data_IF_514074003917
#
_entry.id   IF_514074003917
#
_cell.length_a   1.000
_cell.length_b   1.000
_cell.length_c   1.000
_cell.angle_alpha   90.00
_cell.angle_beta   90.00
_cell.angle_gamma   90.00
#
_symmetry.space_group_name_H-M   'P 1'
#
loop_
_entity.id
_entity.type
_entity.pdbx_description
1 polymer ?
#
# COMPACT_ATOMS: atom_id res chain seq x y z
N UNK A 1 15.17 -22.54 13.68
CA UNK A 1 14.72 -22.80 12.25
C UNK A 1 14.53 -21.49 11.46
N UNK A 2 14.76 -21.03 10.58
CA UNK A 2 14.55 -19.97 9.58
C UNK A 2 13.75 -20.66 8.86
N UNK A 3 12.63 -20.43 8.54
CA UNK A 3 11.68 -21.07 7.29
C UNK A 3 10.91 -19.87 6.90
N UNK A 4 10.56 -19.52 5.55
CA UNK A 4 10.01 -18.45 5.04
C UNK A 4 10.08 -17.10 6.02
N UNK A 5 11.49 -17.20 5.93
CA UNK A 5 11.93 -15.39 6.53
C UNK A 5 11.40 -15.63 7.87
N UNK A 6 11.20 -16.19 8.82
CA UNK A 6 10.46 -16.66 10.06
C UNK A 6 11.66 -17.15 11.17
N UNK A 7 11.51 -16.52 12.24
CA UNK A 7 12.94 -17.45 12.45
C UNK A 7 11.65 -18.70 14.05
N UNK A 8 11.24 -19.60 13.97
CA UNK A 8 10.97 -20.49 14.80
C UNK A 8 11.49 -21.13 15.58
N UNK A 9 11.17 -21.29 17.08
CA UNK A 9 11.88 -21.75 18.45
C UNK A 9 11.42 -23.10 18.25
N UNK A 10 12.29 -23.95 18.95
CA UNK A 10 12.11 -25.50 19.04
C UNK A 10 10.58 -25.70 20.00
N UNK A 11 9.98 -24.82 20.46
CA UNK A 11 8.19 -25.05 20.71
C UNK A 11 7.33 -24.20 19.50
N UNK A 12 7.92 -24.25 18.79
CA UNK A 12 6.65 -23.21 17.43
C UNK A 12 6.18 -22.12 17.50
N UNK A 13 6.35 -21.60 18.95
CA UNK A 13 6.09 -19.70 19.25
C UNK A 13 7.12 -19.07 18.02
N UNK A 14 6.50 -18.29 17.73
CA UNK A 14 6.93 -16.95 17.05
C UNK A 14 7.45 -15.78 17.68
N UNK A 15 7.20 -15.97 19.52
CA UNK A 15 8.05 -14.83 20.36
C UNK A 15 9.13 -14.21 20.08
N UNK A 16 10.08 -15.25 19.65
CA UNK A 16 11.70 -14.95 19.49
C UNK A 16 12.08 -13.53 17.52
N UNK A 17 10.85 -14.34 17.20
CA UNK A 17 10.79 -13.49 15.52
C UNK A 17 9.93 -12.45 16.03
N UNK A 18 8.74 -11.96 16.73
CA UNK A 18 8.46 -10.82 17.18
C UNK A 18 9.44 -10.14 17.46
N UNK A 19 9.83 -10.62 18.86
CA UNK A 19 10.80 -9.15 19.06
C UNK A 19 11.90 -9.47 18.52
N UNK A 20 11.77 -9.96 17.35
CA UNK A 20 13.39 -9.62 16.28
C UNK A 20 12.88 -8.42 15.38
N UNK A 21 11.86 -8.82 14.89
CA UNK A 21 10.70 -7.77 14.28
C UNK A 21 10.33 -6.61 14.69
N UNK A 22 9.95 -6.62 16.15
CA UNK A 22 9.51 -5.46 16.36
C UNK A 22 10.64 -3.91 16.72
N UNK A 23 11.60 -5.47 17.63
CA UNK A 23 13.10 -4.13 17.83
C UNK A 23 13.80 -4.00 16.51
N UNK A 24 13.26 -4.03 15.34
CA UNK A 24 13.81 -3.69 13.97
C UNK A 24 12.93 -2.55 13.68
N UNK A 25 11.50 -2.84 13.80
CA UNK A 25 10.56 -1.99 13.28
C UNK A 25 10.83 -0.23 14.42
N UNK A 26 11.32 -0.57 15.81
CA UNK A 26 11.11 0.11 16.73
C UNK A 26 12.93 1.30 16.27
N UNK A 27 13.74 0.47 16.11
CA UNK A 27 15.09 0.85 15.28
C UNK A 27 14.82 1.39 13.95
N UNK A 28 14.02 1.47 12.96
CA UNK A 28 13.27 1.97 11.69
C UNK A 28 12.59 3.10 12.18
N UNK A 29 11.63 3.26 13.08
CA UNK A 29 11.25 3.61 13.57
C UNK A 29 11.65 5.08 13.93
N UNK A 30 12.17 4.83 15.03
CA UNK A 30 13.56 5.60 15.50
C UNK A 30 14.24 6.22 14.59
N UNK A 31 14.75 5.48 13.87
CA UNK A 31 15.72 6.42 12.55
C UNK A 31 14.70 7.45 11.42
N UNK A 32 13.40 6.94 11.40
CA UNK A 32 12.35 7.50 10.41
C UNK A 32 12.07 9.00 11.19
N UNK A 33 11.81 8.76 12.82
CA UNK A 33 11.80 9.79 13.86
C UNK A 33 12.64 10.77 13.29
N UNK A 34 13.85 10.21 13.64
CA UNK A 34 15.40 11.09 13.53
C UNK A 34 15.25 12.11 12.38
N UNK A 35 15.23 11.01 11.13
CA UNK A 35 15.11 11.21 9.84
C UNK A 35 13.67 12.31 9.18
N UNK A 36 12.30 12.53 10.30
CA UNK A 36 11.15 13.24 9.98
C UNK A 36 10.93 13.96 11.27
N UNK A 37 11.73 14.68 11.66
CA UNK A 37 11.34 15.95 12.69
C UNK A 37 10.20 16.99 11.89
N UNK A 38 10.24 16.71 9.99
CA UNK A 38 9.46 17.38 9.70
C UNK A 38 8.19 17.10 9.39
N UNK A 39 7.72 15.90 9.87
CA UNK A 39 5.86 15.81 9.35
C UNK A 39 4.81 16.40 10.72
N UNK A 40 5.63 17.19 11.50
CA UNK A 40 4.61 18.01 12.64
C UNK A 40 5.25 19.25 12.91
N UNK A 41 5.55 19.99 12.02
CA UNK A 41 6.12 21.59 11.65
C UNK A 41 5.27 21.94 10.98
N UNK A 42 4.27 23.19 10.99
CA UNK A 42 3.43 23.95 10.67
C UNK A 42 4.29 24.51 8.96
N UNK A 43 5.57 24.86 9.27
CA UNK A 43 6.37 25.51 7.89
C UNK A 43 6.19 24.69 7.05
N UNK A 44 6.25 22.92 7.45
CA UNK A 44 6.42 22.39 6.47
C UNK A 44 5.48 21.41 5.16
N UNK A 45 4.44 21.69 5.53
CA UNK A 45 2.92 21.36 4.89
C UNK A 45 2.77 22.10 3.60
N UNK A 46 3.28 23.55 2.89
CA UNK A 46 2.57 23.88 1.64
C UNK A 46 4.29 23.61 0.88
N UNK A 47 5.56 23.29 1.21
CA UNK A 47 6.83 23.24 0.41
C UNK A 47 6.18 21.61 -0.12
N UNK A 48 5.91 20.90 1.02
CA UNK A 48 5.85 18.94 0.42
C UNK A 48 4.57 18.96 -0.44
N UNK A 49 3.31 19.33 0.03
CA UNK A 49 1.95 19.30 -1.45
C UNK A 49 2.66 19.89 -2.58
N UNK A 50 3.43 21.06 -2.43
CA UNK A 50 4.00 20.96 -4.09
C UNK A 50 4.87 19.91 -4.37
N UNK A 51 6.06 19.93 -3.83
CA UNK A 51 6.42 18.50 -4.43
C UNK A 51 5.89 16.98 -4.34
N UNK A 52 5.09 16.68 -3.52
CA UNK A 52 4.32 15.57 -3.75
C UNK A 52 3.17 15.84 -5.00
N UNK A 53 2.76 17.03 -5.46
CA UNK A 53 2.15 16.78 -6.70
C UNK A 53 3.02 17.40 -8.05
N UNK A 54 3.88 17.75 -7.79
CA UNK A 54 5.32 17.73 -8.76
C UNK A 54 5.25 16.19 -9.49
N UNK A 55 5.25 16.29 -11.03
CA UNK A 55 5.22 14.67 -11.85
C UNK A 55 6.54 15.06 -12.31
N UNK A 56 6.93 14.11 -11.94
CA UNK A 56 8.53 13.81 -12.74
C UNK A 56 7.83 12.48 -13.37
N UNK A 57 9.19 12.63 -14.77
CA UNK A 57 8.83 11.31 -15.87
C UNK A 57 9.66 10.31 -14.77
N UNK A 58 8.78 9.26 -15.50
CA UNK A 58 9.05 7.93 -14.52
C UNK A 58 8.94 7.33 -13.20
N UNK A 59 8.09 8.66 -12.46
CA UNK A 59 7.95 8.67 -11.10
C UNK A 59 7.32 6.99 -10.50
N UNK A 60 7.80 6.19 -10.57
CA UNK A 60 7.29 5.43 -9.86
C UNK A 60 6.20 5.53 -8.67
N UNK A 61 6.08 6.41 -7.72
CA UNK A 61 5.69 6.42 -6.63
C UNK A 61 4.36 7.42 -7.31
N UNK A 62 4.02 7.94 -8.35
CA UNK A 62 2.97 8.80 -8.69
C UNK A 62 1.66 8.09 -8.47
N UNK A 63 1.61 6.97 -8.56
CA UNK A 63 0.42 5.77 -8.58
C UNK A 63 -0.12 6.13 -7.09
N UNK A 64 0.92 5.78 -5.75
CA UNK A 64 0.90 5.76 -4.55
C UNK A 64 0.44 7.31 -4.18
N UNK A 65 1.05 8.08 -4.80
CA UNK A 65 0.73 9.81 -4.40
C UNK A 65 -0.37 10.56 -5.01
N UNK A 66 -0.82 10.23 -5.88
CA UNK A 66 -2.45 10.14 -6.93
C UNK A 66 -3.50 9.51 -5.74
N UNK A 67 -3.57 8.36 -5.37
CA UNK A 67 -4.22 8.04 -4.04
C UNK A 67 -3.98 8.57 -2.37
N UNK A 68 -3.01 8.63 -1.83
CA UNK A 68 -3.03 9.46 -1.10
C UNK A 68 -2.88 10.87 -0.36
N UNK A 69 -1.83 11.72 -1.32
CA UNK A 69 -1.87 12.81 -1.71
C UNK A 69 -2.89 14.00 -1.44
N UNK A 70 -4.33 13.39 -2.00
CA UNK A 70 -6.19 14.33 -1.78
C UNK A 70 -6.29 13.81 -0.40
N UNK A 71 -5.82 13.14 0.04
CA UNK A 71 -6.35 12.90 1.97
C UNK A 71 -5.13 12.81 3.03
N UNK A 72 -3.98 13.59 2.57
CA UNK A 72 -2.67 13.15 3.12
C UNK A 72 -3.15 13.43 4.90
N UNK A 73 -3.55 14.92 5.19
CA UNK A 73 -3.78 15.00 6.63
C UNK A 73 -4.12 14.00 6.99
N UNK A 74 -5.85 13.85 6.80
CA UNK A 74 -6.47 12.54 7.24
C UNK A 74 -5.96 11.45 7.42
N UNK A 75 -4.79 10.61 6.49
CA UNK A 75 -4.15 9.72 6.46
C UNK A 75 -3.04 9.95 7.55
N UNK A 76 -2.56 11.05 7.55
CA UNK A 76 -1.30 10.85 9.00
C UNK A 76 -2.05 10.55 10.21
N UNK A 77 -3.51 10.98 10.40
CA UNK A 77 -4.01 11.38 11.52
C UNK A 77 -4.58 10.20 11.84
N UNK A 78 -4.80 9.32 11.02
CA UNK A 78 -5.82 8.00 10.95
C UNK A 78 -5.31 7.10 12.00
N UNK A 79 -5.94 6.60 13.17
CA UNK A 79 -5.65 6.09 14.33
C UNK A 79 -6.34 4.56 14.32
N UNK A 80 -7.22 4.01 13.17
CA UNK A 80 -7.72 3.03 12.89
C UNK A 80 -7.48 1.86 11.58
N UNK A 81 -7.79 1.08 11.17
CA UNK A 81 -7.34 0.12 10.62
C UNK A 81 -6.18 -0.10 10.23
N UNK A 82 -5.95 -1.45 9.93
CA UNK A 82 -4.21 -1.71 9.43
C UNK A 82 -4.29 -2.47 7.86
N UNK A 83 -3.02 -1.98 7.37
CA UNK A 83 -2.46 -2.12 6.24
C UNK A 83 -1.76 -3.88 6.09
N UNK A 84 -2.37 -4.18 5.73
CA UNK A 84 -2.10 -5.96 5.46
C UNK A 84 -1.32 -5.71 3.94
N UNK A 85 -0.20 -6.89 4.39
CA UNK A 85 0.69 -6.96 2.98
C UNK A 85 0.51 -6.62 1.73
N UNK A 86 -1.21 -7.01 1.37
CA UNK A 86 -1.56 -7.03 0.12
C UNK A 86 -2.20 -5.81 -0.46
N UNK A 87 -2.49 -4.93 0.99
CA UNK A 87 -3.69 -4.29 0.81
C UNK A 87 -2.36 -2.61 0.34
N UNK A 88 -0.90 -2.91 0.89
CA UNK A 88 0.13 -2.30 0.76
C UNK A 88 0.94 -2.40 -0.54
N UNK A 89 0.97 -3.69 -1.02
CA UNK A 89 1.06 -4.12 -2.28
C UNK A 89 0.18 -3.45 -3.86
N UNK A 90 -0.93 -3.23 -3.34
CA UNK A 90 -2.33 -2.64 -4.23
C UNK A 90 -1.87 -1.22 -3.84
N UNK A 91 -1.84 -0.39 -2.84
CA UNK A 91 -1.60 0.77 -2.97
C UNK A 91 -0.11 1.48 -3.82
N UNK A 92 0.85 0.96 -3.45
CA UNK A 92 1.64 1.15 -4.16
C UNK A 92 2.32 0.52 -5.82
N UNK A 93 0.94 -0.06 -5.69
CA UNK A 93 1.10 -0.64 -7.01
C UNK A 93 2.92 -1.38 -7.41
N UNK A 94 2.85 -2.27 -6.61
CA UNK A 94 4.05 -2.99 -6.29
C UNK A 94 4.05 -4.41 -5.57
N UNK A 95 5.00 -5.35 -6.02
CA UNK A 95 5.21 -6.83 -5.36
C UNK A 95 4.19 -7.88 -6.45
N UNK A 96 3.13 -8.16 -6.26
CA UNK A 96 2.46 -9.52 -7.17
C UNK A 96 2.01 -8.86 -8.41
N UNK A 97 2.21 -7.74 -9.13
CA UNK A 97 1.59 -7.33 -9.51
C UNK A 97 3.10 -7.73 -10.89
N UNK A 98 2.24 -8.10 -12.26
CA UNK A 98 3.20 -8.81 -13.08
C UNK A 98 3.40 -7.25 -14.18
N UNK A 99 2.73 -6.53 -14.17
CA UNK A 99 3.77 -5.05 -13.88
C UNK A 99 4.97 -4.75 -13.71
N UNK A 100 5.10 -4.73 -11.99
CA UNK A 100 6.30 -4.33 -11.27
C UNK A 100 7.19 -5.83 -11.72
N UNK A 101 6.62 -7.04 -11.75
CA UNK A 101 7.67 -7.96 -11.77
C UNK A 101 8.40 -7.79 -13.01
N UNK A 102 7.78 -6.95 -14.09
CA UNK A 102 8.57 -7.30 -15.80
C UNK A 102 9.41 -6.03 -15.31
N UNK A 103 9.08 -5.02 -14.69
CA UNK A 103 9.82 -3.53 -14.89
C UNK A 103 10.95 -3.82 -13.61
N UNK A 104 11.21 -5.37 -13.02
CA UNK A 104 12.50 -5.49 -11.93
C UNK A 104 12.54 -6.59 -13.04
N UNK A 105 12.76 -7.42 -14.26
CA UNK A 105 12.81 -8.06 -14.64
C UNK A 105 12.57 -9.64 -14.49
N UNK A 106 11.23 -9.72 -13.28
CA UNK A 106 11.59 -10.85 -12.68
C UNK A 106 10.20 -11.66 -13.35
N UNK A 107 9.85 -11.16 -14.16
CA UNK A 107 8.40 -11.59 -14.80
C UNK A 107 8.90 -11.20 -16.89
N UNK A 108 8.21 -12.07 -17.35
CA UNK A 108 8.60 -11.92 -18.60
C UNK A 108 7.28 -11.10 -19.49
N UNK A 109 6.11 -10.46 -19.20
CA UNK A 109 4.87 -9.66 -19.42
C UNK A 109 4.54 -9.20 -18.23
N UNK A 110 3.88 -7.72 -18.98
CA UNK A 110 3.14 -6.79 -18.02
C UNK A 110 1.74 -7.20 -18.12
N UNK A 111 1.35 -8.19 -19.00
CA UNK A 111 -0.18 -8.66 -19.41
C UNK A 111 -1.14 -9.20 -18.41
N UNK A 112 -2.30 -8.86 -17.65
CA UNK A 112 -2.31 -9.92 -16.79
C UNK A 112 -2.78 -10.90 -17.23
N UNK A 113 -3.15 -12.39 -16.68
CA UNK A 113 -3.42 -13.70 -16.79
C UNK A 113 -4.84 -13.96 -16.60
N UNK A 114 -5.46 -13.01 -15.42
CA UNK A 114 -6.91 -13.12 -15.39
C UNK A 114 -8.01 -12.80 -16.42
N UNK A 115 -7.14 -11.98 -17.84
CA UNK A 115 -8.60 -11.34 -18.61
C UNK A 115 -7.58 -11.05 -19.97
N UNK A 116 -8.26 -11.11 -20.96
CA UNK A 116 -7.65 -10.31 -22.41
C UNK A 116 -7.37 -9.40 -22.49
N UNK A 117 -8.14 -8.38 -21.50
CA UNK A 117 -7.97 -6.92 -21.29
C UNK A 117 -6.68 -6.61 -20.35
N UNK A 118 -5.69 -5.58 -20.54
CA UNK A 118 -5.14 -4.96 -20.06
C UNK A 118 -3.76 -5.17 -19.28
N UNK A 119 -3.06 -4.54 -18.64
CA UNK A 119 -1.94 -4.52 -17.77
C UNK A 119 -1.83 -5.62 -16.80
N UNK A 120 -1.45 -6.11 -15.64
CA UNK A 120 -1.71 -6.46 -14.79
C UNK A 120 -0.91 -5.53 -13.34
N UNK A 121 -1.39 -3.98 -13.32
CA UNK A 121 -1.14 -3.32 -12.44
C UNK A 121 -2.17 -3.38 -11.09
N UNK A 122 -2.32 -2.84 -10.32
CA UNK A 122 -3.02 -2.59 -8.68
C UNK A 122 -4.12 -1.78 -9.63
N UNK A 123 -4.01 -1.10 -10.40
CA UNK A 123 -5.27 0.57 -10.84
C UNK A 123 -5.96 -0.72 -11.71
N UNK A 124 -5.43 -1.47 -12.74
CA UNK A 124 -6.67 -2.64 -13.31
C UNK A 124 -6.82 -3.70 -12.42
N UNK A 125 -6.17 -4.43 -11.66
CA UNK A 125 -6.47 -5.63 -11.28
C UNK A 125 -7.47 -4.93 -10.12
N UNK A 126 -7.60 -4.51 -9.37
CA UNK A 126 -8.21 -3.83 -8.16
C UNK A 126 -9.89 -3.15 -8.69
N UNK A 127 -9.66 -2.24 -9.33
CA UNK A 127 -10.75 -1.48 -9.73
C UNK A 127 -11.33 -2.03 -11.19
N UNK A 128 -10.72 -2.42 -12.04
CA UNK A 128 -11.60 -2.47 -13.62
C UNK A 128 -10.98 -4.22 -14.17
N UNK A 129 -10.45 -4.58 -13.56
CA UNK A 129 -10.33 -6.62 -14.22
C UNK A 129 -11.65 -6.94 -14.14
N UNK A 130 -12.68 -7.43 -14.88
CA UNK A 130 -13.29 -8.82 -14.85
C UNK A 130 -13.35 -9.60 -14.38
N UNK A 131 -12.23 -10.50 -14.34
CA UNK A 131 -12.06 -11.18 -13.28
C UNK A 131 -12.18 -11.50 -12.12
N UNK A 132 -11.94 -10.54 -11.31
CA UNK A 132 -12.42 -10.05 -9.97
C UNK A 132 -13.97 -9.06 -9.51
N UNK A 133 -14.49 -9.10 -10.69
CA UNK A 133 -15.75 -8.28 -11.06
C UNK A 133 -16.45 -8.35 -9.90
N UNK A 134 -16.96 -9.88 -9.85
CA UNK A 134 -17.65 -10.25 -8.24
C UNK A 134 -17.22 -10.10 -6.96
N UNK A 135 -16.07 -10.17 -6.89
CA UNK A 135 -15.28 -9.63 -5.44
C UNK A 135 -15.35 -8.34 -4.98
N UNK A 136 -15.08 -7.38 -6.55
CA UNK A 136 -15.29 -5.91 -6.23
C UNK A 136 -17.08 -5.76 -6.08
N UNK A 137 -17.73 -6.11 -6.67
CA UNK A 137 -19.05 -5.90 -6.25
C UNK A 137 -19.40 -5.76 -4.77
N UNK A 138 -19.24 -7.28 -4.49
CA UNK A 138 -19.45 -7.66 -2.68
C UNK A 138 -18.48 -6.37 -1.94
N UNK A 139 -17.70 -6.23 -1.97
CA UNK A 139 -16.56 -4.94 -1.57
C UNK A 139 -17.56 -3.70 -1.64
N UNK A 140 -17.87 -2.92 -2.63
CA UNK A 140 -18.94 -2.33 -3.02
C UNK A 140 -20.14 -2.24 -2.23
N UNK A 141 -20.40 -3.11 -2.10
CA UNK A 141 -21.98 -3.25 -1.68
C UNK A 141 -21.86 -3.20 -0.10
N UNK A 142 -21.05 -3.90 0.11
CA UNK A 142 -20.42 -3.67 2.04
C UNK A 142 -19.75 -2.22 2.30
N UNK A 143 -19.59 -1.17 1.41
CA UNK A 143 -18.77 0.02 1.40
C UNK A 143 -19.66 1.20 1.33
N UNK A 144 -21.18 0.37 0.78
CA UNK A 144 -22.31 1.22 0.07
C UNK A 144 -21.46 2.15 -0.98
N UNK A 145 -20.39 2.38 -1.46
CA UNK A 145 -19.99 2.88 -2.39
C UNK A 145 -18.56 2.19 -3.53
N UNK A 146 -19.18 2.36 -4.57
CA UNK A 146 -18.15 2.06 -5.36
C UNK A 146 -17.28 2.59 -5.08
N UNK A 147 -15.77 0.90 -5.81
CA UNK A 147 -14.69 1.25 -5.25
C UNK A 147 -13.59 1.57 -6.98
N UNK A 148 -12.95 2.50 -6.55
CA UNK A 148 -11.81 3.37 -7.81
C UNK A 148 -10.94 3.16 -7.21
N UNK A 149 -9.74 4.27 -7.61
CA UNK A 149 -8.89 4.97 -7.40
C UNK A 149 -9.18 5.86 -6.66
N UNK A 150 -10.06 6.74 -7.11
CA UNK A 150 -10.53 8.00 -6.31
C UNK A 150 -11.45 7.84 -4.62
N UNK A 151 -11.59 6.52 -4.69
CA UNK A 151 -12.28 6.34 -3.49
C UNK A 151 -11.74 5.26 -2.48
N UNK A 152 -10.67 4.34 -2.80
CA UNK A 152 -10.22 3.51 -2.51
C UNK A 152 -9.58 4.09 -0.66
N UNK A 153 -9.27 5.20 -0.80
CA UNK A 153 -8.10 5.95 0.38
C UNK A 153 -9.49 6.40 1.21
N UNK A 154 -10.20 7.07 1.11
CA UNK A 154 -11.41 7.89 1.42
C UNK A 154 -12.01 6.64 2.44
N UNK A 155 -12.62 5.51 1.28
CA UNK A 155 -13.04 4.12 2.15
C UNK A 155 -12.48 3.38 3.37
N UNK A 156 -11.28 3.38 3.01
CA UNK A 156 -10.29 3.33 4.35
C UNK A 156 -9.65 4.22 5.80
N UNK A 157 -10.06 5.50 5.25
CA UNK A 157 -10.75 6.27 6.06
C UNK A 157 -12.23 6.86 6.97
N UNK A 158 -12.80 5.94 6.06
CA UNK A 158 -14.37 5.79 7.19
C UNK A 158 -14.72 5.09 7.94
N UNK A 159 -13.97 3.74 7.43
CA UNK A 159 -13.66 2.73 8.33
C UNK A 159 -13.93 2.49 9.30
N UNK A 160 -14.71 2.56 10.50
CA UNK A 160 -14.26 2.71 11.97
C UNK A 160 -14.27 0.93 12.81
N UNK A 161 -13.21 1.27 13.63
CA UNK A 161 -12.84 0.02 14.12
C UNK A 161 -13.95 -0.26 15.05
N UNK A 162 -14.87 -1.46 14.62
CA UNK A 162 -15.72 -2.30 15.30
C UNK A 162 -14.93 -3.23 16.34
#
# INVERSE_FOLDING_TARGET
MKYLDNVIDNRWKFTHHFEMVSGKAERVLSRLDLLMPNLRSPKFDKQWREMLTEIFPDDAALYTRKLIVPHLEKWLSRTHGFLSYRLTQALTNHGCFSSYLYRIRKFYTKRCEFCPAGRNDAGHTVFRCEAWSYLREEVERRLRKRLSEGTLVESMLSGRDE
#
